data_IF_235806475160
#
_entry.id   IF_235806475160
#
_cell.length_a   1.000
_cell.length_b   1.000
_cell.length_c   1.000
_cell.angle_alpha   90.00
_cell.angle_beta   90.00
_cell.angle_gamma   90.00
#
_symmetry.space_group_name_H-M   'P 1'
#
loop_
_entity.id
_entity.type
_entity.pdbx_description
1 polymer ?
#
# COMPACT_ATOMS: atom_id res chain seq x y z
N UNK A 1 -5.68 16.78 13.67
CA UNK A 1 -5.99 17.08 12.17
C UNK A 1 -7.37 17.75 11.51
N UNK A 2 -7.47 19.09 11.89
CA UNK A 2 -9.09 19.25 11.54
C UNK A 2 -9.49 18.95 10.14
N UNK A 3 -10.86 18.38 10.09
CA UNK A 3 -11.45 18.36 9.05
C UNK A 3 -11.43 18.97 7.91
N UNK A 4 -11.37 20.22 8.01
CA UNK A 4 -11.27 21.68 7.08
C UNK A 4 -9.43 21.71 6.64
N UNK A 5 -8.74 21.50 7.58
CA UNK A 5 -7.27 21.30 6.68
C UNK A 5 -6.69 20.15 6.19
N UNK A 6 -7.69 18.53 6.07
CA UNK A 6 -7.16 17.52 5.38
C UNK A 6 -7.08 17.61 3.46
N UNK A 7 -6.34 17.13 2.71
CA UNK A 7 -6.36 17.84 1.89
C UNK A 7 -7.24 16.45 1.15
N UNK A 8 -7.72 15.50 1.38
CA UNK A 8 -8.46 13.74 1.33
C UNK A 8 -8.94 13.42 2.45
N UNK A 9 -10.69 12.95 2.08
CA UNK A 9 -10.92 12.50 3.11
C UNK A 9 -11.21 10.76 2.30
N UNK A 10 -10.80 10.00 3.15
CA UNK A 10 -10.67 7.97 2.81
C UNK A 10 -11.67 7.60 3.98
N UNK A 11 -12.50 7.32 3.02
CA UNK A 11 -13.58 5.90 4.19
C UNK A 11 -12.31 4.23 4.57
N UNK A 12 -12.55 4.10 5.62
CA UNK A 12 -11.75 2.99 5.43
C UNK A 12 -13.26 1.54 5.50
N UNK A 13 -12.77 0.57 4.45
CA UNK A 13 -13.72 -0.38 3.95
C UNK A 13 -13.46 -1.94 4.40
N UNK A 14 -12.23 -1.41 4.70
CA UNK A 14 -11.64 -2.85 5.56
C UNK A 14 -10.40 -3.22 5.93
N UNK A 15 -10.31 -3.59 6.99
CA UNK A 15 -8.97 -4.13 7.62
C UNK A 15 -8.70 -5.36 8.14
N UNK A 16 -7.26 -6.01 7.51
CA UNK A 16 -6.70 -7.20 7.69
C UNK A 16 -5.25 -7.25 8.16
N UNK A 17 -4.92 -8.56 8.39
CA UNK A 17 -3.11 -8.56 9.20
C UNK A 17 -3.41 -10.09 7.94
N UNK A 18 -2.06 -9.53 7.35
CA UNK A 18 -0.97 -10.41 6.51
C UNK A 18 0.65 -10.52 6.43
N UNK A 19 0.94 -11.36 5.95
CA UNK A 19 2.01 -11.78 6.19
C UNK A 19 2.53 -10.77 4.66
N UNK A 20 3.41 -9.69 4.59
CA UNK A 20 3.91 -8.79 3.71
C UNK A 20 4.29 -9.91 2.18
N UNK A 21 4.74 -10.72 2.23
CA UNK A 21 5.44 -11.81 1.24
C UNK A 21 3.73 -12.28 0.40
N UNK A 22 2.91 -12.25 1.38
CA UNK A 22 1.70 -12.90 1.01
C UNK A 22 0.92 -11.95 0.10
N UNK A 23 1.26 -10.72 -0.36
CA UNK A 23 0.52 -9.80 -0.76
C UNK A 23 0.47 -10.10 -2.69
N UNK A 24 -0.53 -9.78 -3.15
CA UNK A 24 -0.90 -10.33 -4.68
C UNK A 24 -0.55 -9.23 -5.30
N UNK A 25 -0.03 -9.59 -6.85
CA UNK A 25 0.23 -8.60 -7.51
C UNK A 25 -1.06 -7.55 -7.98
N UNK A 26 -2.27 -7.78 -7.97
CA UNK A 26 -3.14 -6.73 -7.99
C UNK A 26 -3.76 -6.15 -6.82
N UNK A 27 -2.16 -6.29 -5.68
CA UNK A 27 -2.87 -5.58 -4.47
C UNK A 27 -1.57 -4.77 -4.59
N UNK A 28 -0.86 -4.72 -5.09
CA UNK A 28 0.74 -4.34 -5.26
C UNK A 28 0.21 -3.51 -6.59
N UNK A 29 -0.31 -3.35 -7.53
CA UNK A 29 -1.24 -2.59 -8.18
C UNK A 29 -1.85 -1.25 -7.44
N UNK A 30 -2.56 -1.76 -6.64
CA UNK A 30 -3.73 -1.16 -5.74
C UNK A 30 -3.05 0.18 -4.68
N UNK A 31 -1.87 -0.66 -4.51
CA UNK A 31 -0.47 0.28 -3.53
C UNK A 31 -0.26 1.56 -4.47
N UNK A 32 -0.42 1.45 -5.76
CA UNK A 32 0.36 2.66 -6.99
C UNK A 32 1.06 1.87 -7.46
N UNK A 33 1.76 0.91 -7.19
CA UNK A 33 3.20 0.15 -8.13
C UNK A 33 2.62 0.32 -9.75
N UNK A 34 3.04 1.11 -10.27
CA UNK A 34 2.98 1.26 -11.71
C UNK A 34 3.75 0.32 -12.63
N UNK A 35 3.41 -0.76 -12.95
CA UNK A 35 3.79 -1.77 -13.77
C UNK A 35 4.66 -1.51 -14.97
N UNK A 36 5.69 -0.49 -15.09
CA UNK A 36 6.24 0.23 -16.00
C UNK A 36 7.65 -0.43 -16.46
N UNK A 37 8.09 -1.08 -15.65
CA UNK A 37 9.45 -1.89 -15.67
C UNK A 37 8.83 -3.37 -16.15
N UNK A 38 9.86 -3.90 -16.79
CA UNK A 38 9.70 -5.43 -16.97
C UNK A 38 9.58 -6.80 -15.90
N UNK A 39 9.74 -6.36 -14.83
CA UNK A 39 9.88 -6.64 -13.25
C UNK A 39 8.03 -7.26 -13.00
N UNK A 40 8.15 -8.11 -12.74
CA UNK A 40 6.56 -8.34 -11.46
C UNK A 40 6.26 -7.11 -10.77
N UNK A 41 4.93 -6.66 -10.54
CA UNK A 41 4.45 -5.80 -9.83
C UNK A 41 4.99 -5.98 -8.19
N UNK A 42 4.48 -7.11 -7.98
CA UNK A 42 5.02 -7.86 -6.10
C UNK A 42 6.58 -7.50 -6.31
N UNK A 43 7.50 -7.14 -6.75
CA UNK A 43 8.92 -7.32 -6.80
C UNK A 43 8.89 -5.43 -7.15
N UNK A 44 8.71 -4.96 -8.20
CA UNK A 44 8.66 -2.99 -7.82
C UNK A 44 7.94 -2.74 -6.02
N UNK A 45 7.07 -3.65 -5.54
CA UNK A 45 6.39 -3.69 -4.02
C UNK A 45 7.46 -3.56 -3.71
N UNK A 46 8.10 -4.66 -3.29
CA UNK A 46 9.38 -4.79 -2.25
C UNK A 46 10.41 -4.17 -2.47
N UNK A 47 10.67 -3.65 -3.65
CA UNK A 47 11.59 -2.48 -3.95
C UNK A 47 11.30 -1.03 -3.80
N UNK A 48 10.50 -0.91 -3.05
CA UNK A 48 9.54 0.63 -2.69
C UNK A 48 9.76 0.04 -0.92
N UNK A 49 9.42 -0.95 -0.25
CA UNK A 49 9.07 -1.22 0.93
C UNK A 49 10.73 -1.23 1.39
N UNK A 50 11.60 -2.16 0.62
CA UNK A 50 13.16 -1.77 0.76
C UNK A 50 13.38 -0.20 1.41
N UNK A 51 13.48 0.61 -0.16
CA UNK A 51 13.88 2.02 0.06
C UNK A 51 12.80 2.64 1.15
N UNK A 52 12.23 2.55 1.93
CA UNK A 52 11.85 3.23 3.03
C UNK A 52 12.33 2.72 4.36
N UNK A 53 12.31 0.93 4.77
CA UNK A 53 12.54 0.13 5.78
C UNK A 53 14.20 -0.63 5.55
N UNK A 54 14.71 -0.40 4.70
CA UNK A 54 15.88 -0.40 4.29
C UNK A 54 16.14 -1.39 3.86
N UNK A 55 17.45 -1.82 3.28
CA UNK A 55 17.72 -2.80 2.26
C UNK A 55 17.58 -4.12 3.00
N UNK A 56 17.01 -5.48 1.97
CA UNK A 56 16.05 -6.81 2.02
C UNK A 56 15.21 -6.43 3.23
N UNK A 57 14.74 -5.12 3.70
CA UNK A 57 13.80 -5.04 4.82
C UNK A 57 12.76 -6.20 4.19
N UNK A 58 12.15 -6.25 3.30
CA UNK A 58 10.94 -7.21 3.00
C UNK A 58 11.48 -8.57 3.19
N UNK A 59 12.70 -9.40 3.09
CA UNK A 59 12.67 -10.56 3.66
C UNK A 59 12.29 -10.84 5.08
N UNK A 60 11.93 -10.33 5.77
CA UNK A 60 11.77 -10.48 7.09
C UNK A 60 10.16 -10.64 7.25
N UNK A 61 9.60 -11.01 6.36
CA UNK A 61 8.28 -11.27 5.71
C UNK A 61 7.41 -10.94 7.19
N UNK A 62 7.19 -9.46 7.51
CA UNK A 62 6.24 -8.97 8.86
C UNK A 62 5.51 -9.34 8.50
N UNK A 63 4.00 -9.22 9.60
CA UNK A 63 3.10 -9.16 9.65
C UNK A 63 2.79 -7.49 9.67
N UNK A 64 1.89 -7.41 8.45
CA UNK A 64 1.56 -5.81 8.10
C UNK A 64 -0.05 -5.81 8.47
N UNK A 65 -0.40 -4.56 8.43
CA UNK A 65 -1.85 -4.63 8.32
C UNK A 65 -1.97 -3.78 6.70
N UNK A 66 -3.07 -4.46 6.01
CA UNK A 66 -3.80 -4.53 4.85
C UNK A 66 -4.70 -3.71 5.34
N UNK A 67 -4.89 -2.03 4.51
CA UNK A 67 -6.55 -1.34 5.04
C UNK A 67 -6.61 -1.12 3.52
N UNK A 68 -8.28 -1.21 3.04
CA UNK A 68 -8.90 -0.87 2.31
C UNK A 68 -9.72 0.53 2.26
N UNK A 69 -9.16 1.28 1.43
CA UNK A 69 -10.04 2.47 2.06
C UNK A 69 -10.75 3.08 0.32
N UNK A 70 -11.56 3.91 0.55
CA UNK A 70 -12.49 4.43 -0.85
C UNK A 70 -12.39 6.02 -0.45
N UNK A 71 -11.99 6.77 -1.81
CA UNK A 71 -11.72 7.89 -1.87
C UNK A 71 -13.21 8.74 -1.52
N UNK A 72 -13.05 9.48 -0.86
CA UNK A 72 -14.75 10.21 -0.67
C UNK A 72 -14.59 11.44 -1.52
N UNK A 73 -15.27 12.01 -2.16
CA UNK A 73 -15.36 13.45 -3.30
C UNK A 73 -15.98 14.47 -1.83
N UNK A 74 -15.23 15.25 -1.56
CA UNK A 74 -15.35 16.03 -0.33
C UNK A 74 -16.52 17.02 -1.08
N UNK A 75 -17.62 17.32 -0.59
CA UNK A 75 -18.43 18.28 -0.48
C UNK A 75 -17.82 19.62 -0.02
N UNK A 76 -17.24 20.41 -0.71
CA UNK A 76 -16.80 21.65 -0.57
C UNK A 76 -17.51 23.05 0.66
#
# INVERSE_FOLDING_TARGET
>A
MPRWASRITLEITGVRVERLQDISASDALTEGVTHRTMNCPRHEYFQIWNSIYGDMAHEANPWVWVIEFKCMEGKA
#
